data_IF_211540655654
#
_entry.id   IF_211540655654
#
_cell.length_a   1.000
_cell.length_b   1.000
_cell.length_c   1.000
_cell.angle_alpha   90.00
_cell.angle_beta   90.00
_cell.angle_gamma   90.00
#
_symmetry.space_group_name_H-M   'P 1'
#
loop_
_entity.id
_entity.type
_entity.pdbx_description
1 polymer ?
#
# COMPACT_ATOMS: atom_id res chain seq x y z
N UNK A 1 -6.84 1.69 -5.86
CA UNK A 1 -8.57 1.34 -5.96
C UNK A 1 -9.56 2.44 -5.76
N UNK A 2 -9.25 3.39 -4.78
CA UNK A 2 -9.77 4.41 -5.01
C UNK A 2 -8.61 5.31 -5.63
N UNK A 3 -9.30 6.03 -6.54
CA UNK A 3 -8.25 7.27 -6.64
C UNK A 3 -7.50 8.15 -5.77
N UNK A 4 -6.67 9.37 -6.02
CA UNK A 4 -5.99 10.11 -5.49
C UNK A 4 -7.54 10.98 -4.67
N UNK A 5 -8.64 11.28 -5.24
CA UNK A 5 -9.33 12.52 -4.64
C UNK A 5 -10.39 11.61 -3.35
N UNK A 6 -10.70 10.06 -3.80
CA UNK A 6 -11.35 9.07 -2.78
C UNK A 6 -10.85 8.91 -1.97
N UNK A 7 -9.39 8.79 -1.91
CA UNK A 7 -8.19 8.41 -0.71
C UNK A 7 -7.74 9.72 -0.01
N UNK A 8 -7.78 10.81 -0.35
CA UNK A 8 -7.47 11.82 0.40
C UNK A 8 -7.51 12.35 1.69
N UNK A 9 -8.87 11.95 2.18
CA UNK A 9 -9.29 12.29 3.43
C UNK A 9 -9.07 11.26 4.33
N UNK A 10 -8.60 9.85 3.94
CA UNK A 10 -8.20 8.60 4.34
C UNK A 10 -7.09 9.02 4.78
N UNK A 11 -5.98 9.48 3.77
CA UNK A 11 -4.68 9.98 4.11
C UNK A 11 -4.50 11.40 5.11
N UNK A 12 -5.84 12.80 5.27
CA UNK A 12 -5.13 13.23 6.21
C UNK A 12 -5.53 12.51 7.31
N UNK A 13 -6.65 11.55 7.90
CA UNK A 13 -6.58 11.35 8.67
C UNK A 13 -5.89 10.69 9.78
N UNK A 14 -4.68 10.05 8.32
CA UNK A 14 -3.64 9.18 8.80
C UNK A 14 -2.73 10.19 9.18
N UNK A 15 -2.64 11.01 8.41
CA UNK A 15 -0.96 11.75 8.55
C UNK A 15 -1.65 12.97 9.58
N UNK A 16 -2.47 13.66 10.01
CA UNK A 16 -2.64 14.75 10.82
C UNK A 16 -3.92 14.32 12.08
N UNK A 17 -3.97 13.30 11.66
CA UNK A 17 -4.71 12.66 12.93
C UNK A 17 -4.06 11.86 13.80
N UNK A 18 -2.87 11.52 13.87
CA UNK A 18 -2.01 10.94 14.83
C UNK A 18 -1.51 11.63 15.93
N UNK A 19 -1.57 11.47 16.99
CA UNK A 19 -1.75 9.76 17.41
C UNK A 19 -3.43 9.70 18.03
N UNK A 20 -4.41 10.66 18.09
CA UNK A 20 -5.22 11.33 19.09
C UNK A 20 -6.50 11.18 18.10
N UNK A 21 -6.35 10.86 16.91
CA UNK A 21 -7.60 11.03 16.05
C UNK A 21 -7.71 12.64 15.27
N UNK A 22 -8.84 12.40 14.81
CA UNK A 22 -9.14 13.60 14.29
C UNK A 22 -11.23 14.04 13.99
N UNK A 23 -11.53 15.50 14.51
CA UNK A 23 -12.76 15.14 14.10
C UNK A 23 -13.36 15.96 13.08
N UNK A 24 -14.32 15.85 12.43
CA UNK A 24 -14.60 16.07 11.27
C UNK A 24 -14.27 17.60 10.53
N UNK A 25 -14.69 18.27 11.56
CA UNK A 25 -14.44 20.22 11.92
C UNK A 25 -12.91 20.12 11.55
N UNK A 26 -11.99 19.51 12.41
CA UNK A 26 -10.75 19.09 11.82
C UNK A 26 -10.59 18.79 10.85
N UNK A 27 -10.87 17.72 9.83
CA UNK A 27 -10.64 17.82 8.70
C UNK A 27 -10.90 18.79 7.76
N UNK A 28 -11.98 19.57 8.00
CA UNK A 28 -12.48 20.54 7.07
C UNK A 28 -11.72 21.70 7.51
N UNK A 29 -10.91 22.21 8.33
CA UNK A 29 -10.09 23.12 8.66
C UNK A 29 -8.84 22.56 8.38
N UNK A 30 -8.31 21.64 7.97
CA UNK A 30 -7.11 21.20 7.34
C UNK A 30 -7.32 21.34 5.78
N UNK A 31 -8.35 21.06 5.54
CA UNK A 31 -8.75 21.22 3.94
C UNK A 31 -8.17 22.68 3.66
N UNK A 32 -9.22 23.66 4.05
CA UNK A 32 -9.32 24.77 4.11
C UNK A 32 -8.14 25.36 3.96
N UNK A 33 -7.03 25.18 5.43
CA UNK A 33 -5.41 25.42 5.79
C UNK A 33 -4.96 25.50 4.26
N UNK A 34 -4.79 23.76 3.22
CA UNK A 34 -3.91 23.40 2.54
C UNK A 34 -4.95 23.67 1.01
N UNK A 35 -5.71 24.87 1.05
CA UNK A 35 -5.81 25.47 -0.26
C UNK A 35 -6.85 24.55 -1.12
N UNK A 36 -7.51 23.76 -0.54
CA UNK A 36 -9.01 23.28 -0.65
C UNK A 36 -10.04 24.40 -0.95
N UNK A 37 -10.32 24.96 -0.51
CA UNK A 37 -11.29 25.81 -0.56
C UNK A 37 -11.93 25.86 0.78
N UNK A 38 -13.27 26.50 1.41
CA UNK A 38 -13.89 26.34 2.54
C UNK A 38 -14.83 25.42 2.10
N UNK A 39 -15.74 24.51 3.33
CA UNK A 39 -16.50 23.71 3.41
C UNK A 39 -15.88 22.18 2.36
N UNK A 40 -14.51 21.76 2.54
CA UNK A 40 -14.11 21.00 1.66
C UNK A 40 -15.04 19.31 1.78
N UNK A 41 -15.17 19.09 2.78
CA UNK A 41 -15.69 17.94 2.98
C UNK A 41 -17.23 17.84 2.16
N UNK A 42 -17.82 18.84 2.30
CA UNK A 42 -18.89 19.01 1.63
C UNK A 42 -19.06 19.25 -0.39
N UNK A 43 -18.08 19.51 -0.45
CA UNK A 43 -17.19 20.05 -1.87
C UNK A 43 -17.62 17.90 -2.89
N UNK A 44 -18.65 18.26 -3.78
CA UNK A 44 -18.46 17.12 -4.94
C UNK A 44 -17.15 16.32 -4.86
N UNK A 45 -17.18 15.07 -5.20
CA UNK A 45 -16.20 14.69 -5.87
C UNK A 45 -16.39 14.44 -7.42
N UNK A 46 -15.03 14.87 -8.04
CA UNK A 46 -15.25 15.24 -9.27
C UNK A 46 -15.18 13.66 -9.73
N UNK A 47 -15.84 13.45 -10.29
CA UNK A 47 -16.32 12.20 -11.68
C UNK A 47 -15.47 12.36 -12.69
N UNK A 48 -14.22 12.05 -12.70
CA UNK A 48 -13.46 11.59 -14.17
C UNK A 48 -13.37 10.65 -14.42
N UNK A 49 -13.34 9.93 -15.47
CA UNK A 49 -13.19 8.30 -15.76
C UNK A 49 -12.65 7.66 -14.92
N UNK A 50 -12.94 6.75 -14.81
CA UNK A 50 -12.52 5.64 -13.35
C UNK A 50 -10.64 5.13 -14.06
N UNK A 51 -9.52 5.47 -13.03
CA UNK A 51 -8.48 5.56 -13.17
C UNK A 51 -8.06 4.11 -14.18
N UNK A 52 -9.13 3.35 -13.67
CA UNK A 52 -8.47 1.88 -14.15
C UNK A 52 -10.29 1.38 -14.91
N UNK A 53 -10.58 0.93 -15.94
CA UNK A 53 -12.27 0.87 -16.08
C UNK A 53 -12.28 -0.75 -15.61
N UNK A 54 -11.49 -1.57 -15.58
CA UNK A 54 -11.53 -3.12 -14.95
C UNK A 54 -11.35 -3.17 -13.88
N UNK A 55 -11.65 -1.92 -12.72
CA UNK A 55 -12.01 -2.07 -11.34
C UNK A 55 -12.81 -1.53 -10.95
N UNK A 56 -13.75 -2.39 -9.57
CA UNK A 56 -14.90 -1.81 -9.31
C UNK A 56 -14.83 -0.03 -8.35
N UNK A 57 -15.94 0.44 -9.96
CA UNK A 57 -15.98 1.93 -9.46
C UNK A 57 -16.34 2.02 -7.99
N UNK A 58 -16.75 2.96 -7.40
CA UNK A 58 -16.83 3.65 -6.19
C UNK A 58 -18.13 3.12 -5.67
N UNK A 59 -19.34 3.12 -6.77
CA UNK A 59 -20.73 2.55 -6.26
C UNK A 59 -20.47 0.77 -6.24
N UNK A 60 -20.12 0.55 -6.77
CA UNK A 60 -19.80 -0.92 -6.55
C UNK A 60 -19.31 -1.16 -5.74
N UNK A 61 -18.21 -0.77 -5.00
CA UNK A 61 -17.35 -0.72 -3.30
C UNK A 61 -18.35 -0.41 -2.41
N UNK A 62 -18.65 0.56 -2.82
CA UNK A 62 -19.98 0.75 -1.91
C UNK A 62 -20.86 -0.11 -1.44
N UNK A 63 -21.96 -0.78 -2.41
CA UNK A 63 -22.51 -1.66 -2.81
C UNK A 63 -22.33 -2.93 -1.87
N UNK A 64 -21.26 -3.29 -1.87
CA UNK A 64 -20.61 -4.68 -1.57
C UNK A 64 -20.59 -4.30 -0.01
N UNK A 65 -20.18 -2.99 0.80
CA UNK A 65 -20.21 -2.78 1.32
C UNK A 65 -21.55 -2.26 2.66
N UNK A 66 -22.26 -2.32 2.46
CA UNK A 66 -24.07 -1.77 2.15
C UNK A 66 -24.01 -0.37 2.55
N UNK A 67 -22.74 0.36 2.38
CA UNK A 67 -23.31 2.17 2.28
C UNK A 67 -23.36 2.35 1.06
N UNK A 68 -24.32 3.58 0.88
CA UNK A 68 -24.88 4.60 -0.12
C UNK A 68 -23.38 5.08 -0.91
N UNK A 69 -23.34 5.34 -2.32
CA UNK A 69 -22.19 5.68 -3.28
C UNK A 69 -22.20 7.45 -2.62
N UNK A 70 -20.98 7.50 -1.92
CA UNK A 70 -20.23 8.86 -1.97
C UNK A 70 -20.59 9.77 -3.32
N UNK A 71 -20.99 11.34 -2.85
CA UNK A 71 -20.75 12.53 -3.47
C UNK A 71 -20.49 13.35 -3.77
N UNK A 72 -20.12 13.73 -1.90
CA UNK A 72 -19.15 14.40 -1.27
C UNK A 72 -17.91 13.75 -0.69
N UNK A 73 -16.83 14.42 -0.24
CA UNK A 73 -15.90 13.87 0.47
C UNK A 73 -16.30 13.69 1.79
N UNK A 74 -17.41 14.06 2.34
CA UNK A 74 -18.16 13.60 3.85
C UNK A 74 -18.37 12.10 4.08
N UNK A 75 -19.28 12.02 2.64
CA UNK A 75 -20.07 10.73 2.36
C UNK A 75 -19.15 9.72 2.05
N UNK A 76 -17.29 9.79 1.74
CA UNK A 76 -16.35 8.70 1.91
C UNK A 76 -16.19 8.35 3.19
N UNK A 77 -16.58 8.63 4.54
CA UNK A 77 -15.89 8.88 6.02
C UNK A 77 -17.01 7.32 6.23
N UNK A 78 -18.13 6.94 6.07
CA UNK A 78 -18.68 5.90 6.31
C UNK A 78 -18.63 4.89 5.55
N UNK A 79 -17.69 4.75 4.28
CA UNK A 79 -17.11 3.72 3.45
C UNK A 79 -15.52 3.49 3.95
N UNK A 80 -14.91 4.11 4.21
CA UNK A 80 -13.90 3.79 5.34
C UNK A 80 -13.92 3.21 6.25
N UNK A 81 -15.09 3.10 7.58
CA UNK A 81 -15.05 3.07 8.43
C UNK A 81 -15.64 1.32 7.61
N UNK A 82 -16.67 0.93 6.50
CA UNK A 82 -17.13 -0.27 6.61
C UNK A 82 -15.65 -1.25 6.03
N UNK A 83 -14.61 -0.04 5.20
CA UNK A 83 -13.46 -0.83 4.55
C UNK A 83 -12.55 -1.30 5.70
N UNK A 84 -12.92 -0.49 6.73
CA UNK A 84 -11.57 -1.18 8.00
C UNK A 84 -10.69 -0.38 7.83
N UNK A 85 -10.61 1.17 7.18
CA UNK A 85 -9.52 2.02 6.99
C UNK A 85 -9.25 2.67 8.25
N UNK A 86 -10.06 3.48 8.43
CA UNK A 86 -10.41 4.42 9.64
C UNK A 86 -11.33 3.64 10.61
N UNK A 87 -11.44 3.91 12.39
CA UNK A 87 -12.23 3.80 13.30
C UNK A 87 -12.86 4.74 13.63
N UNK A 88 -13.98 4.86 14.31
CA UNK A 88 -14.63 6.28 15.21
C UNK A 88 -14.92 6.27 16.63
N UNK A 89 -14.62 6.87 17.47
CA UNK A 89 -15.23 6.42 18.88
C UNK A 89 -16.14 7.53 19.15
N UNK A 90 -17.04 7.87 17.99
CA UNK A 90 -18.53 9.15 18.43
C UNK A 90 -17.65 10.74 18.08
N UNK A 91 -16.54 11.13 18.31
CA UNK A 91 -15.98 12.12 18.50
C UNK A 91 -14.92 12.25 17.74
N UNK A 92 -14.02 11.50 17.08
CA UNK A 92 -12.84 11.34 16.77
C UNK A 92 -12.65 9.95 15.59
N UNK A 93 -12.09 10.52 14.49
CA UNK A 93 -11.78 9.35 13.12
C UNK A 93 -10.16 9.35 13.62
N UNK A 94 -9.74 7.75 13.59
CA UNK A 94 -8.29 7.46 13.50
C UNK A 94 -7.94 6.21 12.56
N UNK A 95 -6.98 6.66 11.47
CA UNK A 95 -6.74 5.57 11.01
C UNK A 95 -6.06 4.11 11.43
N UNK A 96 -6.68 3.24 10.85
CA UNK A 96 -6.10 1.83 11.45
C UNK A 96 -4.56 1.42 11.48
N UNK A 97 -4.17 1.31 12.22
CA UNK A 97 -2.17 0.88 12.08
C UNK A 97 -2.18 -0.25 11.18
N UNK A 98 -2.88 -1.86 11.32
CA UNK A 98 -2.99 -2.75 10.80
C UNK A 98 -4.19 -2.60 9.75
N UNK A 99 -4.58 -1.92 8.66
CA UNK A 99 -5.70 -2.34 8.08
C UNK A 99 -5.76 -3.40 7.44
N UNK A 100 -6.79 -4.45 7.37
CA UNK A 100 -7.13 -5.50 6.57
C UNK A 100 -6.93 -5.23 5.20
N UNK A 101 -6.26 -6.27 4.35
CA UNK A 101 -6.35 -5.94 2.55
C UNK A 101 -7.38 -6.01 2.20
N UNK A 102 -7.18 -5.22 0.88
CA UNK A 102 -9.00 -4.88 0.18
C UNK A 102 -9.20 -6.27 -0.43
N UNK A 103 -8.75 -7.44 -0.59
CA UNK A 103 -9.43 -8.16 -0.52
C UNK A 103 -9.61 -9.44 0.28
N UNK A 104 -9.29 -8.90 1.67
CA UNK A 104 -9.99 -9.11 2.59
C UNK A 104 -11.79 -8.59 3.14
N UNK A 105 -12.00 -7.57 2.21
CA UNK A 105 -13.16 -6.91 2.98
C UNK A 105 -14.00 -6.82 1.84
N UNK A 106 -13.26 -6.53 0.36
CA UNK A 106 -14.11 -6.10 -0.71
C UNK A 106 -13.76 -7.81 -2.02
N UNK A 107 -14.57 -7.94 -2.92
CA UNK A 107 -14.43 -8.57 -3.75
C UNK A 107 -13.79 -8.44 -5.21
N UNK A 108 -12.71 -8.47 -5.73
CA UNK A 108 -11.84 -7.48 -6.26
C UNK A 108 -11.93 -8.64 -7.37
N UNK A 109 -11.85 -8.12 -8.82
CA UNK A 109 -10.82 -8.97 -10.01
C UNK A 109 -9.68 -9.32 -9.95
N UNK A 110 -9.49 -10.76 -10.55
CA UNK A 110 -8.20 -11.34 -10.04
C UNK A 110 -7.37 -10.40 -10.19
N UNK A 111 -7.00 -9.60 -11.61
CA UNK A 111 -5.96 -8.60 -12.07
C UNK A 111 -5.63 -7.57 -11.03
N UNK A 112 -6.78 -7.05 -10.25
CA UNK A 112 -6.74 -6.11 -9.69
C UNK A 112 -5.98 -6.38 -8.30
N UNK A 113 -6.09 -7.81 -7.80
CA UNK A 113 -5.50 -8.35 -6.26
C UNK A 113 -4.52 -9.16 -6.85
N UNK A 114 -4.39 -9.26 -7.51
CA UNK A 114 -2.32 -9.52 -8.28
C UNK A 114 -1.94 -8.07 -8.44
N UNK A 115 -2.29 -7.25 -8.52
CA UNK A 115 -1.66 -6.14 -8.75
C UNK A 115 -1.54 -5.72 -7.19
N UNK A 116 -2.56 -5.00 -6.54
CA UNK A 116 -2.46 -5.22 -5.33
C UNK A 116 -1.21 -6.02 -4.69
N UNK A 117 -1.28 -6.81 -4.09
CA UNK A 117 0.09 -7.67 -4.10
C UNK A 117 1.53 -7.65 -4.84
N UNK A 118 1.42 -7.44 -5.79
CA UNK A 118 2.53 -6.76 -6.28
C UNK A 118 3.09 -5.45 -5.99
N UNK A 119 2.12 -4.32 -5.42
CA UNK A 119 2.53 -3.14 -4.95
C UNK A 119 2.66 -2.62 -3.65
N UNK A 120 1.94 -4.18 -3.01
CA UNK A 120 2.69 -4.24 -1.36
C UNK A 120 4.13 -5.15 -1.24
N UNK A 121 3.98 -5.85 -2.34
CA UNK A 121 5.72 -6.70 -2.40
C UNK A 121 6.49 -5.99 -2.81
N UNK A 122 6.48 -4.78 -3.44
CA UNK A 122 6.80 -2.99 -4.49
C UNK A 122 7.44 -2.48 -2.79
N UNK A 123 6.38 -2.15 -1.77
CA UNK A 123 6.41 -1.22 -1.15
C UNK A 123 7.32 -2.32 0.10
N UNK A 124 7.42 -3.62 0.83
CA UNK A 124 7.71 -3.98 1.60
C UNK A 124 9.05 -4.54 0.93
N UNK A 125 9.90 -4.88 -0.16
CA UNK A 125 10.84 -5.99 -0.37
C UNK A 125 12.02 -4.39 -1.02
N UNK A 126 11.43 -3.73 -1.69
CA UNK A 126 12.35 -3.08 -2.49
C UNK A 126 13.61 -2.65 -1.80
N UNK A 127 13.39 -2.09 -0.74
CA UNK A 127 14.58 -1.14 0.00
C UNK A 127 15.24 -2.54 0.66
N UNK A 128 14.64 -3.45 1.12
CA UNK A 128 15.70 -4.63 1.88
C UNK A 128 16.47 -5.82 0.60
N UNK A 129 15.65 -5.67 -0.82
CA UNK A 129 16.26 -6.09 -1.87
C UNK A 129 17.41 -5.33 -2.51
N UNK A 130 17.64 -4.10 -1.88
CA UNK A 130 18.67 -3.27 -2.14
C UNK A 130 19.82 -3.37 -1.35
N UNK A 131 19.24 -4.04 -0.45
CA UNK A 131 20.73 -3.97 0.77
C UNK A 131 20.78 -5.27 0.91
N UNK A 132 20.12 -6.65 0.17
CA UNK A 132 20.84 -7.82 -0.28
C UNK A 132 21.38 -7.92 -1.25
N UNK A 133 21.19 -6.78 -2.42
CA UNK A 133 21.99 -7.04 -3.34
C UNK A 133 23.62 -6.23 -3.07
N UNK A 134 23.50 -5.15 -2.33
CA UNK A 134 24.62 -4.36 -1.70
C UNK A 134 25.14 -5.40 -1.07
N UNK A 135 24.93 -6.31 0.04
CA UNK A 135 25.64 -7.42 0.57
C UNK A 135 26.10 -8.62 -0.63
N UNK A 136 25.47 -9.15 -1.49
CA UNK A 136 26.72 -9.46 -2.50
C UNK A 136 27.27 -8.73 -3.38
N UNK A 137 27.17 -7.47 -3.60
CA UNK A 137 28.35 -6.75 -4.20
C UNK A 137 29.63 -6.67 -3.19
N UNK A 138 29.37 -6.37 -1.88
CA UNK A 138 30.85 -6.42 -1.05
C UNK A 138 31.47 -7.76 -0.39
N UNK A 139 30.10 -8.52 -0.08
CA UNK A 139 30.63 -9.69 0.48
C UNK A 139 30.77 -10.93 -0.12
N UNK A 140 30.49 -10.68 -1.26
CA UNK A 140 31.04 -11.93 -2.14
C UNK A 140 29.26 -12.63 -2.57
N UNK A 141 29.71 -13.43 -4.27
CA UNK A 141 28.15 -13.53 -4.26
C UNK A 141 27.67 -15.03 -3.85
N UNK A 142 28.75 -15.84 -3.14
CA UNK A 142 28.20 -17.19 -2.53
C UNK A 142 27.64 -16.96 -0.86
N UNK A 143 26.55 -17.05 -0.42
CA UNK A 143 26.18 -16.99 0.24
C UNK A 143 25.19 -17.88 1.00
N UNK A 144 24.65 -17.95 1.80
CA UNK A 144 23.35 -18.80 2.71
C UNK A 144 22.37 -17.84 3.76
N UNK A 145 21.30 -18.04 3.55
CA UNK A 145 19.65 -18.04 3.78
C UNK A 145 20.37 -17.15 5.09
N UNK A 146 20.74 -17.99 6.25
CA UNK A 146 21.06 -17.10 7.84
C UNK A 146 22.45 -16.86 7.60
N UNK A 147 23.30 -16.58 6.88
CA UNK A 147 24.05 -15.55 6.87
C UNK A 147 23.62 -14.27 6.34
N UNK A 148 22.55 -14.43 5.48
CA UNK A 148 22.19 -12.97 4.88
C UNK A 148 21.61 -12.43 5.68
N UNK A 149 20.31 -13.56 6.54
CA UNK A 149 19.46 -12.84 7.93
C UNK A 149 20.29 -12.26 9.15
N UNK A 150 21.76 -12.54 9.20
CA UNK A 150 22.51 -12.05 10.44
C UNK A 150 22.92 -10.94 9.94
N UNK A 151 23.54 -10.86 8.51
CA UNK A 151 23.95 -9.07 8.04
C UNK A 151 23.29 -8.15 7.30
N UNK A 152 21.84 -8.52 7.62
CA UNK A 152 20.90 -7.86 7.34
C UNK A 152 19.66 -7.43 8.92
N UNK A 153 20.16 -7.93 9.65
CA UNK A 153 19.23 -7.64 11.36
C UNK A 153 17.60 -8.62 10.99
N UNK A 154 17.49 -9.40 9.90
CA UNK A 154 16.32 -9.86 9.18
C UNK A 154 16.30 -11.66 9.80
N UNK A 155 14.63 -12.04 10.14
CA UNK A 155 14.50 -13.18 10.07
C UNK A 155 14.36 -14.22 8.71
N UNK A 156 15.31 -14.94 8.99
CA UNK A 156 15.50 -15.99 7.44
C UNK A 156 14.06 -16.29 6.64
N UNK A 157 13.06 -16.36 6.73
CA UNK A 157 12.06 -15.62 6.08
C UNK A 157 11.54 -14.58 5.58
N UNK A 158 12.03 -13.53 5.95
CA UNK A 158 12.31 -12.43 5.30
C UNK A 158 13.48 -12.40 3.87
N UNK A 159 14.21 -12.94 4.59
CA UNK A 159 14.96 -13.09 3.56
C UNK A 159 14.82 -13.81 2.47
N UNK A 160 14.24 -15.14 2.66
CA UNK A 160 13.36 -16.00 1.83
C UNK A 160 12.80 -15.31 0.62
N UNK A 161 11.76 -15.04 1.40
CA UNK A 161 10.82 -13.95 0.73
C UNK A 161 11.27 -12.79 -0.15
N UNK A 162 12.09 -12.33 -0.07
CA UNK A 162 12.51 -10.93 -0.42
C UNK A 162 13.75 -11.53 -1.68
N UNK A 163 14.63 -12.83 -1.17
CA UNK A 163 15.40 -13.16 -2.79
C UNK A 163 14.35 -13.41 -3.76
N UNK A 164 12.97 -14.23 -2.96
CA UNK A 164 11.83 -14.46 -4.24
C UNK A 164 11.25 -13.40 -4.85
N UNK A 165 11.26 -12.34 -4.34
CA UNK A 165 11.23 -10.98 -5.02
C UNK A 165 11.61 -9.99 -5.80
N UNK A 166 13.26 -10.18 -5.43
CA UNK A 166 14.24 -10.04 -5.94
C UNK A 166 14.61 -10.94 -7.43
N UNK A 167 14.27 -12.02 -7.28
CA UNK A 167 14.45 -12.87 -8.69
C UNK A 167 13.36 -12.44 -9.39
N UNK A 168 12.26 -12.22 -8.60
CA UNK A 168 11.06 -12.45 -10.02
C UNK A 168 11.04 -10.92 -10.41
N UNK A 169 11.43 -10.23 -10.18
CA UNK A 169 12.00 -8.79 -10.36
C UNK A 169 12.83 -8.52 -11.52
N UNK A 170 13.90 -9.19 -11.53
CA UNK A 170 14.84 -9.71 -12.28
C UNK A 170 16.25 -8.77 -11.57
N UNK A 171 16.37 -8.44 -10.27
CA UNK A 171 17.05 -8.00 -9.74
C UNK A 171 18.43 -8.67 -9.57
N UNK A 172 18.24 -10.26 -9.34
CA UNK A 172 19.16 -11.15 -8.88
C UNK A 172 18.78 -12.32 -9.41
N UNK A 173 19.59 -13.04 -10.15
CA UNK A 173 19.98 -14.23 -10.30
C UNK A 173 19.83 -15.43 -9.16
N UNK A 174 19.61 -16.20 -8.74
CA UNK A 174 20.15 -17.01 -7.74
C UNK A 174 20.06 -18.54 -8.19
N UNK A 175 20.83 -19.27 -8.27
CA UNK A 175 21.25 -20.58 -8.11
C UNK A 175 21.17 -20.95 -6.61
N UNK A 176 21.04 -22.15 -6.76
CA UNK A 176 20.46 -22.86 -5.27
C UNK A 176 20.86 -23.99 -5.23
N UNK A 177 21.85 -24.11 -4.30
CA UNK A 177 22.37 -25.70 -4.32
C UNK A 177 22.51 -26.23 -3.02
N UNK A 178 21.65 -26.97 -2.41
CA UNK A 178 21.45 -27.19 -0.47
C UNK A 178 21.18 -25.90 -0.23
N UNK A 179 21.55 -25.42 0.71
CA UNK A 179 21.92 -24.42 1.41
C UNK A 179 22.65 -23.11 1.08
N UNK A 180 23.67 -23.14 0.14
CA UNK A 180 24.15 -22.26 -0.14
C UNK A 180 23.32 -21.69 -1.53
N UNK A 181 23.31 -19.95 -1.84
CA UNK A 181 23.11 -19.42 -2.76
C UNK A 181 24.07 -18.53 -3.65
N UNK A 182 24.42 -18.84 -4.86
CA UNK A 182 25.10 -18.20 -5.47
C UNK A 182 24.11 -16.92 -6.10
N UNK A 183 24.71 -15.42 -5.64
CA UNK A 183 23.71 -14.60 -5.82
C UNK A 183 24.38 -13.76 -7.18
N UNK A 184 23.86 -13.66 -8.58
CA UNK A 184 24.66 -12.75 -9.38
C UNK A 184 23.45 -11.58 -9.63
N UNK A 185 23.89 -10.47 -9.75
CA UNK A 185 23.56 -9.15 -9.69
C UNK A 185 23.27 -8.93 -11.42
N UNK A 186 22.04 -8.80 -11.25
CA UNK A 186 21.47 -8.09 -12.80
C UNK A 186 21.41 -6.97 -13.29
N UNK A 187 22.32 -6.67 -13.85
CA UNK A 187 22.19 -5.11 -14.70
C UNK A 187 21.25 -4.68 -15.42
N UNK A 188 20.27 -4.05 -15.20
CA UNK A 188 19.46 -3.72 -16.12
C UNK A 188 19.63 -2.86 -17.41
N UNK A 189 20.91 -3.41 -18.24
CA UNK A 189 21.54 -2.79 -19.06
C UNK A 189 21.23 -3.10 -20.63
N UNK A 190 20.26 -2.80 -21.06
CA UNK A 190 19.62 -2.53 -22.27
C UNK A 190 18.92 -3.58 -22.91
N UNK A 191 17.44 -3.84 -23.01
CA UNK A 191 16.60 -4.32 -23.83
C UNK A 191 16.52 -2.45 -24.79
N UNK A 192 17.17 -2.50 -25.81
CA UNK A 192 17.44 -1.66 -27.02
C UNK A 192 15.75 -2.53 -28.01
#
# INVERSE_FOLDING_TARGET
MLGFQEIEVANVIEWFGKPDGVSADEIDAWGADHHRGPDWLDQPLRQGPPSRPDWPSLAELAGQVDVPEATTRRELLPLYLALHMISFDGLRYRAVEHPPSAEDVVQLPAQAVTFLKSSRAVKQYTGYAADIVSVALWGGTEQTVASLAERTCASEDEVRATLEYAESRGLLQIDRTGDNLSLTVRSRRHAR
#
